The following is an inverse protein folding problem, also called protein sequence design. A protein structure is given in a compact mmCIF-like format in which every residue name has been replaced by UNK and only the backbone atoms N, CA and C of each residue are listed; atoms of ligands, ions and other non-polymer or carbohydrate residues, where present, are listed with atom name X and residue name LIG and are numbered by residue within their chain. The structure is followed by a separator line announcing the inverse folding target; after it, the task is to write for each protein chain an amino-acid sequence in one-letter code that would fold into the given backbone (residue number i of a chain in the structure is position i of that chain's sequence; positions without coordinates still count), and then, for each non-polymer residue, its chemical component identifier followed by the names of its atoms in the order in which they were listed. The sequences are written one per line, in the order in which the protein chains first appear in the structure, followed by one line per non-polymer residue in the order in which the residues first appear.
data_IF_277967255728
#
_entry.id   IF_277967255728
#
_cell.length_a   1.000
_cell.length_b   1.000
_cell.length_c   1.000
_cell.angle_alpha   90.00
_cell.angle_beta   90.00
_cell.angle_gamma   90.00
#
_symmetry.space_group_name_H-M   'P 1'
#
loop_
_entity.id
_entity.type
_entity.pdbx_description
1 polymer ?
#
# COMPACT_ATOMS: atom_id res chain seq x y z
N UNK A 1 21.82 31.15 64.01
CA UNK A 1 21.91 29.33 63.42
C UNK A 1 20.36 28.98 63.71
N UNK A 2 19.30 28.69 62.53
CA UNK A 2 18.41 27.85 62.50
C UNK A 2 17.80 27.36 61.70
N UNK A 3 18.59 26.20 61.18
CA UNK A 3 17.95 25.86 59.88
C UNK A 3 16.90 24.63 59.96
N UNK A 4 15.51 24.95 60.31
CA UNK A 4 14.89 23.65 60.18
C UNK A 4 13.59 23.96 59.31
N UNK A 5 13.10 22.88 58.64
CA UNK A 5 11.43 22.50 58.24
C UNK A 5 10.99 23.01 57.05
N UNK A 6 10.99 22.93 55.61
CA UNK A 6 9.48 23.21 55.05
C UNK A 6 9.29 22.54 53.85
N UNK A 7 10.31 21.03 54.03
CA UNK A 7 9.57 20.12 53.06
C UNK A 7 8.77 19.01 53.17
N UNK A 8 8.22 19.10 54.32
CA UNK A 8 6.92 18.24 54.71
C UNK A 8 5.78 18.34 53.83
N UNK A 9 5.00 19.58 53.11
CA UNK A 9 3.48 19.68 53.10
C UNK A 9 3.37 19.48 51.72
N UNK A 10 4.09 18.71 50.85
CA UNK A 10 4.03 18.90 49.32
C UNK A 10 3.12 16.88 49.19
N UNK A 11 2.89 16.04 50.14
CA UNK A 11 2.62 14.93 49.76
C UNK A 11 0.72 14.36 50.81
N UNK A 12 0.04 15.27 50.43
CA UNK A 12 -1.33 14.85 50.59
C UNK A 12 -2.17 14.35 49.27
N UNK A 13 -1.64 13.52 48.21
CA UNK A 13 -2.20 13.44 47.46
C UNK A 13 -3.71 12.12 48.34
N UNK A 14 -4.75 12.71 47.82
CA UNK A 14 -6.35 12.23 48.48
C UNK A 14 -5.92 10.17 47.67
N UNK A 15 -6.24 9.56 48.81
CA UNK A 15 -6.26 7.82 48.50
C UNK A 15 -7.16 7.77 47.03
N UNK A 16 -8.36 8.46 46.73
CA UNK A 16 -8.60 8.17 45.53
C UNK A 16 -7.97 8.58 44.15
N UNK A 17 -7.20 9.70 44.41
CA UNK A 17 -6.00 9.90 43.41
C UNK A 17 -4.63 9.10 43.22
N UNK A 18 -4.53 8.23 44.10
CA UNK A 18 -3.45 7.46 44.15
C UNK A 18 -4.13 5.78 43.28
N UNK A 19 -5.50 5.49 43.66
CA UNK A 19 -6.19 4.45 43.48
C UNK A 19 -6.57 4.69 41.88
N UNK A 20 -6.88 5.91 41.47
CA UNK A 20 -7.02 6.16 40.09
C UNK A 20 -5.92 5.71 38.82
N UNK A 21 -4.44 6.70 39.76
CA UNK A 21 -3.29 6.48 39.01
C UNK A 21 -3.11 4.88 39.14
N UNK A 22 -3.01 4.29 40.29
CA UNK A 22 -2.70 2.86 40.07
C UNK A 22 -3.63 1.74 38.73
N UNK A 23 -4.73 2.13 38.74
CA UNK A 23 -5.54 1.95 37.68
C UNK A 23 -5.65 2.13 36.26
N UNK A 24 -4.82 2.85 35.88
CA UNK A 24 -4.84 3.47 34.69
C UNK A 24 -3.49 3.44 34.09
N UNK A 25 -2.25 3.07 35.12
CA UNK A 25 -1.28 2.50 34.44
C UNK A 25 -1.34 0.89 33.66
N UNK A 26 -2.04 0.30 34.36
CA UNK A 26 -2.30 -1.32 33.88
C UNK A 26 -2.84 -1.31 32.03
N UNK A 27 -4.00 -0.02 32.02
CA UNK A 27 -4.46 -0.08 30.89
C UNK A 27 -3.91 0.83 29.81
N UNK A 28 -2.95 1.70 30.25
CA UNK A 28 -2.42 2.93 29.35
C UNK A 28 -1.03 1.34 28.55
N UNK A 29 -0.44 0.52 29.96
CA UNK A 29 0.63 -0.29 29.12
C UNK A 29 -0.02 -1.01 28.47
N UNK A 30 -1.22 -2.13 28.41
CA UNK A 30 -1.55 -2.69 27.48
C UNK A 30 -2.06 -2.37 26.24
N UNK A 31 -2.55 -0.88 26.80
CA UNK A 31 -2.81 -0.01 25.09
C UNK A 31 -1.59 -0.05 24.16
N UNK A 32 -0.27 0.13 24.67
CA UNK A 32 1.09 0.26 24.11
C UNK A 32 1.33 -0.60 23.56
N UNK A 33 1.47 -1.96 24.37
CA UNK A 33 1.52 -3.43 23.78
C UNK A 33 0.91 -4.01 22.51
N UNK A 34 -0.64 -3.68 22.86
CA UNK A 34 -1.21 -3.95 21.64
C UNK A 34 -1.31 -3.04 20.62
N UNK A 35 -0.86 -1.89 20.60
CA UNK A 35 -0.56 -1.07 19.70
C UNK A 35 0.86 -1.14 18.87
N UNK A 36 2.33 -1.67 19.62
CA UNK A 36 3.15 -2.28 19.37
C UNK A 36 2.96 -3.79 18.36
N UNK A 37 2.10 -4.56 19.21
CA UNK A 37 1.73 -6.02 18.11
C UNK A 37 0.69 -5.53 16.44
N UNK A 38 -0.08 -4.46 16.79
CA UNK A 38 -0.64 -4.38 15.77
C UNK A 38 0.32 -3.43 14.60
N UNK A 39 0.80 -2.54 14.85
CA UNK A 39 1.85 -2.11 14.10
C UNK A 39 3.36 -3.43 13.76
N UNK A 40 3.62 -4.27 14.39
CA UNK A 40 4.51 -5.17 13.98
C UNK A 40 3.64 -6.37 12.57
N UNK A 41 2.87 -6.09 12.80
CA UNK A 41 1.78 -7.47 12.31
C UNK A 41 1.19 -6.14 10.68
N UNK A 42 1.61 -4.81 10.75
CA UNK A 42 1.24 -3.89 9.78
C UNK A 42 2.22 -3.84 9.12
N UNK A 43 3.19 -3.85 9.69
CA UNK A 43 5.01 -3.93 9.28
C UNK A 43 4.93 -5.31 8.37
N UNK A 44 4.93 -6.73 8.80
CA UNK A 44 4.98 -7.67 8.17
C UNK A 44 4.10 -7.93 6.73
N UNK A 45 2.51 -7.57 6.95
CA UNK A 45 1.93 -7.95 5.53
C UNK A 45 2.10 -6.40 5.14
N UNK A 46 2.83 -5.61 5.30
CA UNK A 46 3.55 -4.32 4.40
C UNK A 46 4.78 -5.30 3.23
N UNK A 47 6.02 -5.79 4.33
CA UNK A 47 6.68 -6.45 3.43
C UNK A 47 5.98 -7.61 2.38
N UNK A 48 5.43 -8.19 3.31
CA UNK A 48 5.20 -9.49 2.59
C UNK A 48 4.02 -8.39 0.74
N UNK A 49 3.31 -7.44 0.86
CA UNK A 49 2.74 -6.78 -0.56
C UNK A 49 3.86 -6.46 -0.99
N UNK A 50 5.03 -5.86 -0.57
CA UNK A 50 6.02 -5.66 -1.26
C UNK A 50 6.83 -6.51 -1.95
N UNK A 51 7.10 -7.59 -1.44
CA UNK A 51 7.60 -8.68 -2.79
C UNK A 51 6.65 -9.04 -2.85
N UNK A 52 5.28 -9.18 -3.16
CA UNK A 52 4.55 -9.95 -3.95
C UNK A 52 4.32 -8.61 -5.24
N UNK A 53 4.60 -7.14 -5.08
CA UNK A 53 4.41 -6.31 -5.96
C UNK A 53 5.97 -6.75 -6.58
N UNK A 54 7.32 -6.73 -6.14
CA UNK A 54 8.18 -7.16 -6.54
C UNK A 54 8.23 -8.22 -7.25
N UNK A 55 7.82 -9.32 -7.41
CA UNK A 55 7.64 -11.19 -7.53
C UNK A 55 6.81 -10.32 -9.35
N UNK A 56 5.44 -9.62 -9.36
CA UNK A 56 5.05 -9.25 -10.22
C UNK A 56 5.79 -8.21 -11.09
N UNK A 57 6.53 -7.52 -10.85
CA UNK A 57 7.20 -6.44 -11.82
C UNK A 57 8.10 -7.47 -12.22
N UNK A 58 8.90 -8.32 -11.50
CA UNK A 58 9.77 -8.80 -12.13
C UNK A 58 9.54 -10.26 -13.28
N UNK A 59 8.33 -10.98 -13.12
CA UNK A 59 7.39 -11.01 -13.99
C UNK A 59 7.24 -10.88 -15.30
N UNK A 60 6.82 -9.24 -14.98
CA UNK A 60 6.22 -8.36 -16.03
C UNK A 60 7.58 -8.11 -16.96
N UNK A 61 8.88 -8.04 -16.55
CA UNK A 61 9.68 -7.95 -17.31
C UNK A 61 10.63 -9.07 -17.91
N UNK A 62 10.06 -10.09 -17.22
CA UNK A 62 10.55 -11.24 -17.88
C UNK A 62 10.22 -11.96 -18.93
N UNK A 63 8.69 -11.53 -18.73
CA UNK A 63 7.55 -12.00 -19.68
C UNK A 63 8.05 -10.83 -21.49
N UNK A 64 8.35 -9.25 -21.07
CA UNK A 64 8.58 -9.01 -22.01
C UNK A 64 9.93 -8.98 -22.44
N UNK A 65 10.96 -9.25 -21.32
CA UNK A 65 12.64 -9.82 -22.39
C UNK A 65 12.10 -11.15 -23.18
N UNK A 66 11.76 -11.99 -22.77
CA UNK A 66 11.41 -13.60 -23.21
C UNK A 66 10.65 -13.09 -24.31
N UNK A 67 9.99 -11.97 -25.33
CA UNK A 67 9.60 -12.24 -25.75
C UNK A 67 9.56 -10.47 -27.31
N UNK A 68 10.87 -10.50 -26.50
CA UNK A 68 11.61 -9.32 -27.77
C UNK A 68 10.61 -7.73 -27.07
N UNK A 69 10.06 -7.83 -26.26
CA UNK A 69 9.98 -6.64 -26.41
C UNK A 69 8.04 -6.40 -26.20
N UNK A 70 7.75 -7.75 -26.91
CA UNK A 70 6.30 -7.82 -26.91
C UNK A 70 5.83 -8.36 -25.60
N UNK A 71 4.23 -8.24 -25.46
CA UNK A 71 3.73 -9.00 -24.43
C UNK A 71 4.00 -10.66 -25.02
N UNK A 72 3.96 -11.53 -23.93
CA UNK A 72 3.49 -12.39 -24.07
C UNK A 72 2.25 -13.34 -24.16
N UNK A 73 2.12 -14.46 -24.16
CA UNK A 73 0.47 -15.16 -24.13
C UNK A 73 -0.74 -14.47 -23.22
N UNK A 74 0.24 -15.16 -21.90
CA UNK A 74 -0.62 -14.52 -20.75
C UNK A 74 -0.89 -13.07 -20.54
N UNK A 75 0.03 -12.24 -20.87
CA UNK A 75 -0.30 -10.58 -20.93
C UNK A 75 -0.90 -10.46 -21.78
N UNK A 76 -1.11 -11.15 -23.38
CA UNK A 76 -1.75 -10.79 -24.31
C UNK A 76 -3.20 -11.06 -23.88
N UNK A 77 -3.93 -11.84 -23.45
CA UNK A 77 -5.09 -12.23 -22.80
C UNK A 77 -5.57 -11.65 -21.85
N UNK A 78 -4.34 -11.00 -21.35
CA UNK A 78 -4.88 -9.78 -19.90
C UNK A 78 -5.39 -8.74 -20.80
N UNK A 79 -4.45 -8.26 -21.23
CA UNK A 79 -4.53 -7.04 -22.02
C UNK A 79 -6.10 -7.44 -23.15
N UNK A 80 -6.05 -8.23 -23.94
CA UNK A 80 -7.66 -8.77 -24.78
C UNK A 80 -8.70 -8.10 -24.08
N UNK A 81 -8.93 -8.92 -22.47
CA UNK A 81 -9.86 -8.94 -21.38
C UNK A 81 -9.77 -7.35 -21.19
N UNK A 82 -9.16 -6.46 -20.88
CA UNK A 82 -9.02 -4.94 -20.32
C UNK A 82 -9.72 -4.58 -21.08
N UNK A 83 -8.99 -4.32 -22.48
CA UNK A 83 -8.98 -3.95 -24.33
C UNK A 83 -11.27 -3.68 -24.08
N UNK A 84 -11.66 -5.67 -24.19
CA UNK A 84 -13.08 -5.45 -24.39
C UNK A 84 -13.66 -4.89 -23.12
N UNK A 85 -13.41 -4.44 -21.77
CA UNK A 85 -13.83 -3.78 -21.17
C UNK A 85 -13.63 -2.51 -21.30
N UNK A 86 -12.37 -1.61 -21.74
CA UNK A 86 -12.68 -0.18 -22.39
C UNK A 86 -13.64 0.30 -23.14
N UNK A 87 -13.20 -0.94 -24.35
CA UNK A 87 -14.23 -0.82 -25.47
C UNK A 87 -15.68 -0.60 -25.33
N UNK A 88 -16.32 -1.96 -24.36
CA UNK A 88 -17.62 -1.57 -23.91
C UNK A 88 -18.14 -0.38 -23.07
N UNK A 89 -17.33 0.42 -22.73
CA UNK A 89 -17.55 2.03 -22.80
C UNK A 89 -17.00 3.12 -22.98
N UNK A 90 -16.08 2.84 -23.84
CA UNK A 90 -15.57 3.91 -25.40
C UNK A 90 -15.17 2.98 -26.53
N UNK A 91 -16.43 2.73 -27.23
CA UNK A 91 -16.33 1.93 -28.72
C UNK A 91 -15.45 2.81 -29.36
N UNK A 92 -14.82 4.34 -29.59
CA UNK A 92 -14.57 5.23 -30.52
C UNK A 92 -13.25 5.23 -30.38
N UNK A 93 -12.21 5.26 -29.30
CA UNK A 93 -11.19 5.14 -29.05
C UNK A 93 -10.69 4.00 -28.40
N UNK A 94 -10.99 2.99 -28.63
CA UNK A 94 -10.95 1.25 -28.46
C UNK A 94 -11.67 0.75 -29.86
N UNK A 95 -11.32 0.33 -31.43
CA UNK A 95 -11.75 0.12 -32.40
C UNK A 95 -11.39 -1.14 -31.97
N UNK A 96 -12.76 -2.61 -32.82
CA UNK A 96 -12.75 -3.76 -32.46
C UNK A 96 -11.07 -4.10 -33.03
N UNK A 97 -10.76 -4.96 -32.25
CA UNK A 97 -9.16 -6.17 -32.85
C UNK A 97 -9.54 -6.99 -33.53
N UNK A 98 -10.57 -7.73 -34.14
CA UNK A 98 -11.29 -9.15 -34.90
C UNK A 98 -10.75 -7.93 -36.60
N UNK A 99 -10.95 -6.38 -36.76
CA UNK A 99 -10.35 -5.72 -37.80
C UNK A 99 -9.20 -6.32 -38.39
N UNK A 100 -8.92 -7.27 -39.10
CA UNK A 100 -7.91 -7.53 -40.07
C UNK A 100 -6.92 -6.66 -40.83
N UNK A 101 -7.59 -5.90 -41.59
CA UNK A 101 -7.34 -4.19 -42.16
C UNK A 101 -7.47 -3.08 -41.37
N UNK A 102 -6.87 -3.06 -40.16
CA UNK A 102 -7.22 -1.34 -39.62
C UNK A 102 -6.41 -0.39 -40.60
N UNK A 103 -7.26 0.51 -40.29
CA UNK A 103 -6.72 2.30 -40.75
C UNK A 103 -5.83 2.42 -39.74
N UNK A 104 -4.81 3.38 -40.77
CA UNK A 104 -3.78 3.87 -39.88
C UNK A 104 -3.93 4.69 -38.36
N UNK A 105 -5.22 5.17 -38.31
CA UNK A 105 -5.54 5.63 -37.12
C UNK A 105 -5.88 4.64 -36.16
N UNK A 106 -6.47 3.55 -36.58
CA UNK A 106 -7.10 2.32 -35.43
C UNK A 106 -5.99 2.02 -35.07
N UNK A 107 -4.53 1.27 -36.36
CA UNK A 107 -3.59 1.24 -35.90
C UNK A 107 -2.96 2.09 -34.36
N UNK A 108 -2.68 3.46 -34.36
CA UNK A 108 -2.37 4.16 -33.27
C UNK A 108 -3.13 4.07 -32.36
N UNK A 109 -4.44 4.12 -32.72
CA UNK A 109 -5.31 3.82 -31.10
C UNK A 109 -5.00 2.60 -30.62
N UNK A 110 -4.78 1.17 -31.36
CA UNK A 110 -4.19 -0.10 -30.73
C UNK A 110 -3.40 -0.16 -30.03
N UNK A 111 -2.05 0.49 -30.40
CA UNK A 111 -0.77 0.86 -29.91
C UNK A 111 -0.83 1.95 -28.83
N UNK A 112 -1.95 2.57 -28.62
CA UNK A 112 -1.80 3.43 -27.39
C UNK A 112 -2.91 3.29 -26.37
N UNK A 113 -3.64 1.86 -26.88
CA UNK A 113 -4.62 0.87 -25.73
C UNK A 113 -3.17 0.26 -25.14
N UNK A 114 -2.47 -0.93 -25.55
CA UNK A 114 -1.48 -1.40 -24.98
C UNK A 114 -0.14 -0.59 -24.56
N UNK A 115 0.32 0.37 -24.50
CA UNK A 115 0.85 1.25 -23.79
C UNK A 115 -0.20 1.90 -22.59
N UNK A 116 -1.07 2.50 -22.58
CA UNK A 116 -2.10 2.54 -22.06
C UNK A 116 -2.18 1.04 -20.94
N UNK A 117 -2.45 0.22 -21.03
CA UNK A 117 -2.15 -0.87 -20.12
C UNK A 117 -1.64 -1.38 -19.51
N UNK A 118 0.12 -1.74 -19.98
CA UNK A 118 0.89 -1.55 -19.38
C UNK A 118 1.29 -0.02 -18.22
N UNK A 119 0.65 0.72 -18.50
CA UNK A 119 0.51 2.19 -17.72
C UNK A 119 0.06 1.77 -16.40
N UNK A 120 -1.54 1.26 -16.80
CA UNK A 120 -2.26 0.94 -16.01
C UNK A 120 -1.79 -0.44 -14.81
N UNK A 121 -1.12 -0.80 -15.04
CA UNK A 121 -0.69 -1.98 -14.32
C UNK A 121 0.51 -1.86 -13.36
N UNK A 122 1.52 -0.62 -13.95
CA UNK A 122 1.93 0.31 -13.11
C UNK A 122 1.52 1.02 -12.56
N UNK A 123 0.76 1.56 -12.49
CA UNK A 123 0.07 2.50 -11.60
C UNK A 123 -0.82 1.29 -10.71
N UNK A 124 -1.32 0.60 -11.06
CA UNK A 124 -1.87 -0.73 -9.66
C UNK A 124 -0.67 -0.62 -9.33
N UNK A 125 0.55 -1.56 -9.55
CA UNK A 125 1.56 -2.11 -8.36
C UNK A 125 2.05 -0.68 -7.20
N UNK A 126 2.17 0.70 -8.17
CA UNK A 126 2.60 1.61 -6.96
C UNK A 126 1.30 1.85 -6.21
N UNK A 127 0.22 2.01 -6.65
CA UNK A 127 -1.32 2.04 -5.65
C UNK A 127 -1.24 0.94 -4.59
N UNK A 128 -0.81 0.09 -4.78
CA UNK A 128 -0.75 -1.22 -3.74
C UNK A 128 0.63 -0.86 -2.44
N UNK A 129 1.58 -0.82 -3.30
CA UNK A 129 2.26 -0.02 -2.26
C UNK A 129 1.95 1.22 -1.65
N UNK A 130 1.86 2.09 -2.13
CA UNK A 130 1.34 2.75 -1.41
C UNK A 130 -0.03 3.05 -0.32
N UNK A 131 -0.74 2.43 -0.43
CA UNK A 131 -1.94 1.85 0.33
C UNK A 131 -1.06 1.42 1.67
N UNK A 132 -0.18 0.29 0.82
CA UNK A 132 0.56 -0.35 2.01
C UNK A 132 1.00 0.67 3.00
N UNK A 133 1.34 1.58 2.48
CA UNK A 133 2.62 2.69 3.40
C UNK A 133 1.84 3.40 4.22
N UNK A 134 0.39 3.56 3.56
CA UNK A 134 -0.54 4.75 4.43
C UNK A 134 -0.95 3.83 5.32
N UNK A 135 -1.32 2.75 5.13
CA UNK A 135 -1.73 1.18 5.96
C UNK A 135 -0.95 1.64 7.67
N UNK A 136 0.37 1.25 7.19
CA UNK A 136 1.79 1.48 8.48
C UNK A 136 1.41 2.75 9.02
N UNK A 137 1.84 3.86 8.02
CA UNK A 137 1.43 5.18 8.98
C UNK A 137 0.09 5.78 9.39
N UNK A 138 -0.66 5.07 9.22
CA UNK A 138 -1.53 4.96 10.35
C UNK A 138 -1.67 4.00 11.95
N UNK A 139 -1.22 3.09 11.70
CA UNK A 139 -1.20 2.10 12.60
C UNK A 139 -0.14 1.94 13.57
N UNK A 140 1.10 2.59 13.15
CA UNK A 140 2.36 2.24 13.66
C UNK A 140 2.84 3.94 14.31
N UNK A 141 3.09 4.49 15.70
CA UNK A 141 3.75 5.70 15.95
C UNK A 141 5.26 5.72 14.77
N UNK A 142 5.52 7.33 15.25
CA UNK A 142 6.52 7.80 13.88
C UNK A 142 8.01 7.55 14.13
N UNK A 143 7.93 6.84 15.61
CA UNK A 143 8.83 6.63 16.38
C UNK A 143 9.28 4.88 16.23
N UNK A 144 8.58 3.91 15.68
CA UNK A 144 8.60 2.76 15.37
C UNK A 144 8.65 2.32 13.72
N UNK A 145 8.52 3.38 13.16
CA UNK A 145 8.60 3.25 11.50
C UNK A 145 10.55 3.58 11.43
N UNK A 146 10.98 2.12 10.84
CA UNK A 146 12.56 1.89 10.62
C UNK A 146 12.78 3.20 9.51
N UNK A 147 13.85 3.71 9.58
CA UNK A 147 14.24 5.02 8.53
C UNK A 147 14.81 4.49 7.17
#
# INVERSE_FOLDING_TARGET
MAFHGSWQKALRASPALLVALAAALPSALHAQDDRRIACAEALQESARVFREVGDLMDADADDVEAHGGAMGPMMTQEFANWYQSKRARDPVNYPALTNTAPTYEERTLRQRAADNFMAERRRGYRARIEASKARVARICPAEMIPN
#
